data_IF_654153580108
#
_entry.id   IF_654153580108
#
_cell.length_a   1.000
_cell.length_b   1.000
_cell.length_c   1.000
_cell.angle_alpha   90.00
_cell.angle_beta   90.00
_cell.angle_gamma   90.00
#
_symmetry.space_group_name_H-M   'P 1'
#
loop_
_entity.id
_entity.type
_entity.pdbx_description
1 polymer ?
#
# COMPACT_ATOMS: atom_id res chain seq x y z
N UNK A 1 6.91 -30.80 -23.02
CA UNK A 1 7.53 -29.06 -22.68
C UNK A 1 5.60 -28.54 -21.61
N UNK A 2 5.79 -29.21 -20.37
CA UNK A 2 5.05 -28.42 -19.85
C UNK A 2 4.78 -26.51 -19.32
N UNK A 3 3.82 -25.94 -20.05
CA UNK A 3 3.75 -24.64 -19.74
C UNK A 3 3.90 -24.35 -18.36
N UNK A 4 4.91 -23.34 -18.10
CA UNK A 4 4.87 -22.73 -16.46
C UNK A 4 3.87 -21.44 -16.63
N UNK A 5 2.66 -22.10 -16.01
CA UNK A 5 1.81 -20.90 -15.66
C UNK A 5 2.71 -20.21 -14.56
N UNK A 6 3.15 -18.88 -14.75
CA UNK A 6 3.39 -18.39 -13.63
C UNK A 6 1.89 -17.52 -12.61
N UNK A 7 1.66 -17.98 -11.79
CA UNK A 7 0.51 -17.60 -11.20
C UNK A 7 1.16 -16.45 -10.21
N UNK A 8 0.85 -14.85 -10.90
CA UNK A 8 0.97 -14.26 -10.53
C UNK A 8 -0.43 -13.46 -9.74
N UNK A 9 -0.19 -14.39 -8.39
CA UNK A 9 -1.23 -13.77 -7.04
C UNK A 9 -0.63 -13.66 -6.05
N UNK A 10 0.14 -12.37 -5.92
CA UNK A 10 0.36 -11.52 -4.89
C UNK A 10 0.12 -10.41 -5.06
N UNK A 11 -0.04 -9.27 -4.31
CA UNK A 11 0.34 -7.77 -4.04
C UNK A 11 -0.99 -7.32 -4.98
N UNK A 12 -1.87 -8.16 -5.33
CA UNK A 12 -3.43 -6.76 -5.84
C UNK A 12 -4.56 -7.22 -4.56
N UNK A 13 -4.36 -7.04 -3.42
CA UNK A 13 -5.56 -7.57 -2.62
C UNK A 13 -6.29 -6.31 -1.84
N UNK A 14 -5.46 -5.15 -2.06
CA UNK A 14 -5.97 -3.99 -1.62
C UNK A 14 -6.96 -3.05 -2.70
N UNK A 15 -7.51 -3.39 -3.73
CA UNK A 15 -8.57 -3.14 -4.92
C UNK A 15 -8.97 -4.16 -5.51
N UNK A 16 -8.93 -5.00 -5.46
CA UNK A 16 -10.08 -6.19 -6.26
C UNK A 16 -10.83 -6.39 -5.18
N UNK A 17 -11.14 -6.61 -3.61
CA UNK A 17 -12.30 -6.40 -3.19
C UNK A 17 -13.50 -5.50 -3.51
N UNK A 18 -14.56 -5.64 -4.35
CA UNK A 18 -15.46 -4.74 -4.67
C UNK A 18 -15.97 -4.84 -3.63
N UNK A 19 -15.85 -3.86 -2.16
CA UNK A 19 -16.78 -3.42 -0.61
C UNK A 19 -16.95 -2.23 -1.19
N UNK A 20 -17.91 -1.83 -1.12
CA UNK A 20 -19.04 -0.46 -0.77
C UNK A 20 -18.72 0.07 0.20
N UNK A 21 -18.45 1.69 -0.04
CA UNK A 21 -18.03 2.71 0.95
C UNK A 21 -18.14 2.45 2.57
N UNK A 22 -17.36 1.89 2.98
CA UNK A 22 -17.43 1.76 4.75
C UNK A 22 -18.41 2.76 5.51
N UNK A 23 -17.93 4.10 5.52
CA UNK A 23 -18.42 5.18 5.48
C UNK A 23 -18.33 5.90 4.44
N UNK A 24 -19.53 6.35 4.86
CA UNK A 24 -19.69 7.77 3.31
C UNK A 24 -20.16 9.00 3.68
N UNK A 25 -19.53 10.18 2.97
CA UNK A 25 -19.78 11.43 3.80
C UNK A 25 -21.13 11.57 3.97
N UNK A 26 -21.67 11.80 4.47
CA UNK A 26 -23.06 12.81 4.76
C UNK A 26 -23.27 13.64 3.29
N UNK A 27 -25.03 14.11 3.05
CA UNK A 27 -24.81 15.00 2.28
C UNK A 27 -24.66 16.56 2.41
N UNK A 28 -24.33 17.13 3.34
CA UNK A 28 -23.69 18.15 4.50
C UNK A 28 -22.52 18.32 5.07
N UNK A 29 -21.79 17.10 4.80
CA UNK A 29 -20.04 17.22 5.15
C UNK A 29 -20.13 18.00 4.14
N UNK A 30 -18.69 19.14 5.07
CA UNK A 30 -17.36 20.03 4.62
C UNK A 30 -16.42 19.25 3.65
N UNK A 31 -15.68 19.53 2.69
CA UNK A 31 -14.46 19.86 2.32
C UNK A 31 -13.41 18.35 2.97
N UNK A 32 -13.28 18.91 4.25
CA UNK A 32 -12.46 18.53 5.14
C UNK A 32 -12.64 17.50 5.37
N UNK A 33 -14.56 16.93 6.63
CA UNK A 33 -14.67 15.78 6.58
C UNK A 33 -14.91 14.47 5.51
N UNK A 34 -15.04 14.79 4.43
CA UNK A 34 -14.81 13.91 2.69
C UNK A 34 -13.53 13.81 3.07
N UNK A 35 -12.25 14.41 3.11
CA UNK A 35 -10.85 13.98 3.09
C UNK A 35 -10.36 13.14 4.51
N UNK A 36 -11.22 13.59 5.45
CA UNK A 36 -10.71 12.60 6.44
C UNK A 36 -11.57 11.58 6.41
N UNK A 37 -12.59 11.04 5.74
CA UNK A 37 -13.40 9.70 5.58
C UNK A 37 -12.41 8.92 4.77
N UNK A 38 -12.19 9.95 3.24
CA UNK A 38 -11.30 9.38 3.08
C UNK A 38 -9.75 8.11 3.25
N UNK A 39 -9.36 9.40 3.99
CA UNK A 39 -7.88 8.96 4.83
C UNK A 39 -8.01 7.38 5.90
N UNK A 40 -9.39 7.79 6.70
CA UNK A 40 -9.87 7.01 7.91
C UNK A 40 -10.30 5.42 6.97
N UNK A 41 -10.91 5.06 5.74
CA UNK A 41 -11.64 4.29 5.06
C UNK A 41 -9.93 3.40 4.56
N UNK A 42 -8.83 4.64 3.96
CA UNK A 42 -7.84 3.87 3.35
C UNK A 42 -6.94 3.57 4.70
N UNK A 43 -7.43 3.56 5.83
CA UNK A 43 -6.13 3.10 6.78
C UNK A 43 -6.97 1.99 7.33
N UNK A 44 -8.42 1.45 7.22
CA UNK A 44 -9.03 0.57 7.76
C UNK A 44 -8.41 -0.72 6.90
N UNK A 45 -8.60 -0.37 5.39
CA UNK A 45 -8.90 -1.51 5.01
C UNK A 45 -7.90 -1.92 4.58
N UNK A 46 -6.78 -1.72 5.22
CA UNK A 46 -4.82 -1.86 5.46
C UNK A 46 -5.19 -3.26 6.47
N UNK A 47 -5.91 -2.88 7.23
CA UNK A 47 -6.17 -3.77 8.64
C UNK A 47 -6.68 -5.14 8.53
N UNK A 48 -7.17 -5.12 7.70
CA UNK A 48 -8.25 -7.00 7.16
C UNK A 48 -6.99 -7.63 6.65
N UNK A 49 -6.76 -8.89 7.20
CA UNK A 49 -6.33 -10.08 7.01
C UNK A 49 -4.94 -10.70 7.95
N UNK A 50 -5.35 -10.96 9.36
CA UNK A 50 -4.70 -12.04 10.12
C UNK A 50 -5.32 -13.44 9.68
N UNK A 51 -5.26 -14.39 8.87
CA UNK A 51 -5.73 -15.62 8.94
C UNK A 51 -5.08 -16.40 10.29
N UNK A 52 -6.16 -17.42 10.17
CA UNK A 52 -5.37 -18.99 11.22
C UNK A 52 -4.05 -19.22 10.19
N UNK A 53 -3.80 -19.13 9.14
CA UNK A 53 -2.44 -19.51 8.46
C UNK A 53 -1.11 -18.42 8.45
N UNK A 54 -1.51 -17.20 9.02
CA UNK A 54 -0.68 -15.92 9.62
C UNK A 54 -0.25 -16.51 11.23
N UNK A 55 -1.20 -16.81 11.88
CA UNK A 55 -1.05 -17.53 13.26
C UNK A 55 0.07 -18.45 13.75
N UNK A 56 -0.04 -19.27 12.75
CA UNK A 56 0.40 -20.83 12.34
C UNK A 56 2.64 -20.18 12.15
N UNK A 57 2.20 -19.54 10.91
CA UNK A 57 3.46 -18.95 10.61
C UNK A 57 4.33 -17.58 11.58
N UNK A 58 3.67 -16.89 12.31
CA UNK A 58 3.66 -16.62 13.47
C UNK A 58 4.48 -17.45 14.74
N UNK A 59 3.64 -18.21 15.46
CA UNK A 59 4.18 -19.19 15.71
C UNK A 59 5.52 -20.13 15.80
N UNK A 60 5.53 -20.66 14.26
CA UNK A 60 6.50 -20.89 13.59
C UNK A 60 8.13 -20.29 13.83
N UNK A 61 7.47 -18.66 13.24
CA UNK A 61 9.02 -18.05 14.04
C UNK A 61 9.84 -17.87 15.60
N UNK A 62 8.64 -17.55 16.14
CA UNK A 62 8.74 -17.68 17.97
C UNK A 62 9.45 -18.95 17.74
N UNK A 63 9.22 -20.32 17.52
CA UNK A 63 9.80 -21.54 18.10
C UNK A 63 11.18 -21.49 17.09
N UNK A 64 11.24 -21.16 15.85
CA UNK A 64 12.80 -21.09 15.34
C UNK A 64 13.56 -19.94 16.24
N UNK A 65 13.10 -18.84 16.60
CA UNK A 65 13.87 -18.14 17.33
C UNK A 65 13.98 -18.59 18.73
N UNK A 66 13.24 -19.29 19.65
CA UNK A 66 13.37 -20.02 20.44
C UNK A 66 14.50 -20.84 20.75
N UNK A 67 14.39 -21.72 19.56
CA UNK A 67 15.74 -23.02 19.18
C UNK A 67 16.64 -22.15 19.42
N UNK A 68 17.41 -21.04 18.12
CA UNK A 68 17.76 -20.23 17.99
C UNK A 68 18.46 -19.79 19.58
N UNK A 69 18.04 -19.20 20.79
CA UNK A 69 18.07 -18.86 21.71
C UNK A 69 18.41 -20.42 22.89
N UNK A 70 18.29 -21.23 22.45
CA UNK A 70 18.61 -22.78 23.35
C UNK A 70 19.59 -23.42 22.64
N UNK A 71 20.36 -23.01 21.38
CA UNK A 71 21.67 -23.08 20.71
C UNK A 71 22.45 -22.20 21.43
N UNK A 72 22.21 -21.38 21.40
CA UNK A 72 23.01 -19.99 22.31
C UNK A 72 23.50 -20.49 23.99
N UNK A 73 22.53 -21.25 24.47
CA UNK A 73 22.69 -21.70 25.55
C UNK A 73 23.28 -23.36 25.61
N UNK A 74 23.55 -23.97 24.90
CA UNK A 74 24.37 -25.01 24.18
C UNK A 74 22.64 -26.38 24.80
N UNK A 75 21.80 -26.10 24.71
CA UNK A 75 20.77 -26.49 25.25
C UNK A 75 20.20 -27.31 23.76
N UNK A 76 20.86 -28.49 23.25
CA UNK A 76 20.62 -29.14 21.25
C UNK A 76 18.78 -29.46 21.48
N UNK A 77 18.85 -30.51 22.72
CA UNK A 77 17.79 -31.06 23.33
C UNK A 77 16.39 -29.60 22.95
N UNK A 78 16.09 -29.04 23.86
CA UNK A 78 15.12 -27.92 23.52
C UNK A 78 15.13 -27.41 22.23
N UNK A 79 16.40 -26.81 21.40
CA UNK A 79 16.49 -26.51 20.22
C UNK A 79 16.01 -27.51 19.08
N UNK A 80 15.95 -29.14 19.17
CA UNK A 80 15.28 -30.36 18.34
C UNK A 80 14.12 -29.61 18.63
N UNK A 81 13.25 -29.66 19.76
CA UNK A 81 11.84 -29.81 19.85
C UNK A 81 11.38 -28.50 19.22
N UNK A 82 12.08 -27.40 19.54
CA UNK A 82 11.33 -26.32 18.92
C UNK A 82 11.56 -26.21 17.72
N UNK A 83 12.61 -26.63 16.76
CA UNK A 83 12.87 -26.63 15.55
C UNK A 83 11.84 -27.53 15.01
N UNK A 84 11.52 -28.97 15.24
CA UNK A 84 10.67 -29.97 15.09
C UNK A 84 8.67 -29.43 15.30
N UNK A 85 9.21 -28.24 15.86
CA UNK A 85 7.54 -27.61 16.54
C UNK A 85 7.12 -26.66 15.23
N UNK A 86 8.64 -25.99 14.87
CA UNK A 86 8.63 -25.01 14.01
C UNK A 86 8.30 -25.29 12.66
N UNK A 87 8.77 -26.40 12.30
CA UNK A 87 8.49 -27.09 11.01
C UNK A 87 7.25 -27.45 10.80
N UNK A 88 6.55 -28.26 12.12
CA UNK A 88 5.52 -28.53 11.79
C UNK A 88 4.08 -27.62 11.58
N UNK A 89 4.41 -26.59 12.06
CA UNK A 89 3.57 -25.17 11.96
C UNK A 89 3.55 -25.12 10.61
N UNK A 90 4.62 -25.15 9.88
CA UNK A 90 5.16 -24.92 8.29
C UNK A 90 4.20 -25.58 7.65
N UNK A 91 4.82 -26.96 7.53
CA UNK A 91 4.00 -28.03 7.14
C UNK A 91 2.47 -27.79 7.43
N UNK A 92 1.72 -27.68 8.26
CA UNK A 92 -0.04 -27.34 8.23
C UNK A 92 -0.13 -25.72 6.79
N UNK A 93 0.80 -24.81 6.91
CA UNK A 93 0.73 -23.76 5.97
C UNK A 93 1.08 -24.37 4.62
N UNK A 94 1.98 -24.87 4.23
CA UNK A 94 2.07 -25.74 2.85
C UNK A 94 0.76 -26.55 2.26
N UNK A 95 0.32 -27.29 3.06
CA UNK A 95 -0.33 -28.40 3.18
C UNK A 95 -1.94 -27.63 2.62
N UNK A 96 -2.17 -26.21 2.73
CA UNK A 96 -3.14 -25.50 2.08
C UNK A 96 -3.32 -25.69 0.60
N UNK A 97 -4.48 -25.63 0.01
CA UNK A 97 -4.87 -25.48 -1.17
C UNK A 97 -4.83 -24.03 -2.66
N UNK A 98 -3.83 -23.01 -1.39
CA UNK A 98 -3.67 -21.72 -2.06
C UNK A 98 -2.28 -21.52 -1.34
N UNK A 99 -1.22 -21.63 -1.38
CA UNK A 99 -0.41 -20.99 -0.48
C UNK A 99 0.44 -20.34 -1.54
N UNK A 100 1.20 -18.98 -0.72
CA UNK A 100 1.36 -17.47 -1.44
C UNK A 100 2.77 -18.54 -1.54
N UNK A 101 4.01 -18.13 -2.08
CA UNK A 101 5.61 -18.07 -2.32
C UNK A 101 5.89 -17.23 -1.19
N UNK A 102 5.37 -16.18 -1.13
CA UNK A 102 5.41 -15.00 -0.13
C UNK A 102 4.45 -15.06 1.14
N UNK A 103 4.50 -15.45 2.10
CA UNK A 103 3.12 -15.25 3.05
C UNK A 103 3.17 -13.71 3.47
N UNK A 104 2.45 -13.30 3.93
CA UNK A 104 2.71 -12.01 4.56
C UNK A 104 2.42 -12.09 5.90
N UNK A 105 3.41 -11.60 6.29
CA UNK A 105 2.84 -12.28 8.25
C UNK A 105 2.81 -11.02 9.30
N UNK A 106 3.22 -9.85 8.47
CA UNK A 106 3.19 -8.26 8.70
C UNK A 106 2.62 -7.18 8.16
N UNK A 107 1.97 -6.32 8.32
CA UNK A 107 1.84 -5.01 7.60
C UNK A 107 1.56 -3.42 8.76
N UNK A 108 2.79 -2.81 7.49
CA UNK A 108 3.45 -1.38 8.49
C UNK A 108 2.48 -0.53 7.68
N UNK A 109 1.76 0.36 8.27
CA UNK A 109 1.62 1.19 7.74
C UNK A 109 1.86 2.91 8.34
N UNK A 110 2.24 3.55 7.43
CA UNK A 110 2.66 5.05 7.61
C UNK A 110 1.48 5.93 6.66
N UNK A 111 1.84 6.88 7.31
CA UNK A 111 0.96 8.05 6.24
C UNK A 111 1.62 9.16 6.58
N UNK A 112 2.27 10.03 5.57
CA UNK A 112 2.78 11.06 5.37
C UNK A 112 1.87 11.99 4.39
N UNK A 113 1.30 13.20 5.09
CA UNK A 113 0.58 13.73 4.81
C UNK A 113 1.03 15.06 4.06
N UNK A 114 1.05 15.95 2.92
CA UNK A 114 1.04 16.87 2.73
C UNK A 114 0.15 17.91 2.83
N UNK A 115 0.22 19.46 3.52
CA UNK A 115 -0.82 19.86 3.93
C UNK A 115 -1.09 21.27 3.01
N UNK A 116 0.22 21.20 2.08
CA UNK A 116 0.44 22.56 1.48
C UNK A 116 -0.69 22.69 0.05
N UNK A 117 -0.71 23.56 -0.97
CA UNK A 117 -1.78 23.49 -2.43
C UNK A 117 -0.27 23.04 -3.38
N UNK A 118 -0.72 22.54 -4.42
CA UNK A 118 -0.06 22.45 -5.62
C UNK A 118 0.77 23.16 -6.00
N UNK A 119 0.35 24.76 -6.10
CA UNK A 119 1.11 26.14 -6.07
C UNK A 119 2.62 26.24 -5.13
N UNK A 120 1.74 25.66 -4.20
CA UNK A 120 3.78 25.58 -2.75
C UNK A 120 4.32 24.72 -3.50
N UNK A 121 3.56 23.25 -3.87
CA UNK A 121 4.86 22.23 -4.19
C UNK A 121 5.27 23.03 -5.67
N UNK A 122 4.61 23.39 -6.70
CA UNK A 122 5.55 24.23 -7.66
C UNK A 122 6.78 25.24 -7.51
N UNK A 123 6.29 25.83 -6.53
CA UNK A 123 7.22 27.21 -5.68
C UNK A 123 8.58 26.01 -5.30
N UNK A 124 8.00 24.80 -4.44
CA UNK A 124 9.32 24.43 -3.65
C UNK A 124 9.87 24.23 -5.04
N UNK A 125 9.77 23.18 -5.81
CA UNK A 125 10.06 22.38 -7.11
C UNK A 125 11.52 23.27 -7.71
N UNK A 126 10.73 24.64 -7.88
CA UNK A 126 11.32 25.53 -9.06
C UNK A 126 12.57 26.26 -7.92
N UNK A 127 12.46 26.32 -7.05
CA UNK A 127 13.99 26.56 -6.08
C UNK A 127 14.68 25.87 -5.91
N UNK A 128 14.36 24.43 -6.55
CA UNK A 128 15.71 23.26 -6.13
C UNK A 128 16.40 22.85 -7.01
N UNK A 129 16.06 23.45 -8.75
CA UNK A 129 17.68 23.56 -9.67
C UNK A 129 18.51 24.67 -8.98
N UNK A 130 18.20 25.91 -8.36
CA UNK A 130 18.96 26.89 -8.18
C UNK A 130 19.75 26.51 -6.81
N UNK A 131 19.47 25.25 -6.06
CA UNK A 131 20.29 25.23 -4.57
C UNK A 131 21.21 24.31 -5.55
N UNK A 132 20.69 23.22 -6.33
CA UNK A 132 21.58 22.38 -6.76
C UNK A 132 23.10 22.85 -7.65
N UNK A 133 22.78 23.88 -8.37
CA UNK A 133 23.41 24.60 -9.43
C UNK A 133 24.21 25.19 -8.70
N UNK A 134 24.29 25.57 -7.24
CA UNK A 134 25.30 25.82 -6.19
C UNK A 134 26.08 24.93 -5.49
N UNK A 135 25.94 23.96 -5.36
CA UNK A 135 26.20 22.60 -4.77
C UNK A 135 25.34 22.60 -3.47
N UNK A 136 24.67 23.40 -3.22
CA UNK A 136 23.84 23.19 -1.92
C UNK A 136 23.08 22.01 -1.43
N UNK A 137 23.27 20.65 -1.68
CA UNK A 137 22.85 19.41 -1.58
C UNK A 137 22.06 19.03 -0.45
N UNK A 138 22.26 19.92 0.92
CA UNK A 138 21.60 19.49 1.57
C UNK A 138 20.44 20.51 2.16
N UNK A 139 20.20 21.55 1.80
CA UNK A 139 19.31 22.63 1.47
C UNK A 139 17.91 22.13 0.15
N UNK A 140 18.77 21.82 -1.12
CA UNK A 140 17.65 21.22 -1.96
C UNK A 140 17.09 19.95 -1.11
N UNK A 141 17.66 18.70 -0.91
CA UNK A 141 17.26 17.63 0.40
C UNK A 141 16.28 18.15 1.33
N UNK A 142 16.42 19.21 1.86
CA UNK A 142 15.42 19.52 3.29
C UNK A 142 13.95 20.28 2.48
N UNK A 143 14.13 20.81 1.23
CA UNK A 143 13.19 21.15 0.72
C UNK A 143 12.05 19.62 -0.22
N UNK A 144 13.04 19.27 -0.67
CA UNK A 144 12.15 17.73 -1.35
C UNK A 144 11.62 16.90 -0.29
N UNK A 145 12.19 16.64 0.75
CA UNK A 145 11.62 15.49 2.10
C UNK A 145 10.13 15.88 2.26
N UNK A 146 9.51 17.39 2.45
CA UNK A 146 8.06 17.53 2.88
C UNK A 146 7.44 16.95 1.36
N UNK A 147 7.78 16.64 0.54
CA UNK A 147 7.05 16.78 -0.90
C UNK A 147 6.59 14.84 -1.55
N UNK A 148 5.36 14.72 -0.40
CA UNK A 148 5.33 13.44 -0.57
C UNK A 148 3.67 13.65 0.59
N UNK A 149 2.63 12.97 -0.32
CA UNK A 149 1.83 13.07 -0.11
C UNK A 149 0.76 11.03 0.01
N UNK A 150 1.27 10.48 0.68
CA UNK A 150 1.14 8.56 0.66
C UNK A 150 1.01 7.96 1.90
N UNK A 151 0.31 7.12 1.36
CA UNK A 151 0.07 5.52 2.40
C UNK A 151 1.12 5.26 2.29
N UNK A 152 2.10 4.91 2.98
CA UNK A 152 2.80 3.61 3.05
C UNK A 152 2.61 2.26 3.63
N UNK A 153 2.28 1.65 2.64
CA UNK A 153 1.87 0.15 3.25
C UNK A 153 2.97 -0.36 2.74
N UNK A 154 4.06 -1.61 4.15
CA UNK A 154 4.90 -1.86 3.87
C UNK A 154 4.43 -3.52 4.65
N UNK A 155 4.00 -4.26 3.60
CA UNK A 155 3.95 -6.16 3.75
C UNK A 155 5.28 -6.49 4.16
N UNK A 156 5.82 -7.29 5.34
CA UNK A 156 6.37 -8.09 5.66
C UNK A 156 5.93 -9.46 5.30
N UNK A 157 7.02 -10.59 4.50
CA UNK A 157 6.65 -11.74 4.46
C UNK A 157 7.29 -12.79 4.34
N UNK A 158 7.22 -13.53 4.79
CA UNK A 158 7.91 -15.16 4.54
C UNK A 158 8.20 -15.71 3.47
N UNK A 159 9.40 -15.99 3.03
CA UNK A 159 9.25 -16.33 1.98
C UNK A 159 9.46 -18.53 2.41
N UNK A 160 8.31 -18.93 1.62
CA UNK A 160 8.08 -20.16 1.81
C UNK A 160 8.58 -21.37 1.41
N UNK A 161 9.21 -20.74 0.36
CA UNK A 161 9.88 -21.67 -0.77
C UNK A 161 11.43 -21.75 -0.04
N UNK A 162 12.31 -20.82 1.20
CA UNK A 162 13.38 -20.94 1.83
C UNK A 162 13.30 -21.80 2.90
N UNK A 163 12.38 -20.68 3.68
CA UNK A 163 12.62 -20.44 4.69
C UNK A 163 12.20 -22.26 5.59
N UNK A 164 11.43 -23.21 5.04
CA UNK A 164 11.14 -24.53 5.49
C UNK A 164 12.76 -25.37 5.88
N UNK A 165 13.20 -24.81 4.50
CA UNK A 165 14.72 -25.39 4.02
C UNK A 165 15.41 -25.30 5.02
N UNK A 166 15.92 -24.13 5.05
CA UNK A 166 16.41 -23.31 6.73
C UNK A 166 16.62 -23.94 7.57
N UNK A 167 15.18 -24.29 7.88
CA UNK A 167 15.01 -25.03 9.42
C UNK A 167 15.20 -26.27 9.25
N UNK A 168 15.10 -26.90 7.96
CA UNK A 168 15.86 -28.71 8.28
C UNK A 168 17.22 -28.44 8.12
N UNK A 169 17.67 -27.84 7.52
CA UNK A 169 19.45 -27.81 7.64
C UNK A 169 19.59 -27.53 8.57
N UNK A 170 19.15 -26.27 9.54
CA UNK A 170 19.50 -26.14 10.78
C UNK A 170 19.40 -27.30 11.97
N UNK A 171 18.44 -27.92 11.80
CA UNK A 171 17.92 -29.20 12.38
C UNK A 171 18.43 -30.26 12.29
N UNK A 172 19.38 -30.33 10.84
CA UNK A 172 20.35 -31.74 10.53
C UNK A 172 21.56 -30.93 11.04
N UNK A 173 22.13 -30.26 11.62
CA UNK A 173 23.31 -29.47 12.36
C UNK A 173 23.37 -29.95 13.75
N UNK A 174 21.97 -29.67 14.30
CA UNK A 174 21.91 -30.05 15.50
C UNK A 174 22.20 -31.28 15.84
N UNK A 175 21.56 -31.96 14.94
CA UNK A 175 21.44 -33.81 15.10
C UNK A 175 23.13 -34.07 14.93
N UNK A 176 23.84 -33.60 14.15
CA UNK A 176 25.34 -33.60 14.07
C UNK A 176 26.38 -32.99 15.10
N UNK A 177 25.53 -32.60 16.09
CA UNK A 177 26.41 -31.67 17.02
C UNK A 177 26.60 -29.98 16.28
N UNK A 178 26.79 -29.66 15.25
CA UNK A 178 27.63 -28.96 14.65
C UNK A 178 26.52 -27.44 15.20
N UNK A 179 26.44 -27.07 16.21
CA UNK A 179 25.73 -25.86 17.14
C UNK A 179 25.78 -24.69 16.05
N UNK A 180 27.71 -24.61 16.31
CA UNK A 180 27.51 -23.50 15.45
C UNK A 180 27.27 -22.85 13.91
N UNK A 181 27.23 -24.64 13.02
CA UNK A 181 26.42 -24.34 11.79
C UNK A 181 25.05 -23.87 11.93
N UNK A 182 24.67 -24.58 12.95
CA UNK A 182 22.73 -24.77 13.22
C UNK A 182 22.49 -23.55 13.65
N UNK A 183 23.33 -22.04 14.28
CA UNK A 183 23.16 -21.05 15.22
C UNK A 183 22.96 -20.24 13.63
N UNK A 184 24.33 -20.33 12.30
CA UNK A 184 24.44 -19.38 11.81
C UNK A 184 23.55 -19.65 10.44
N UNK A 185 22.64 -20.80 10.43
CA UNK A 185 21.81 -20.72 9.17
C UNK A 185 20.58 -20.52 10.18
N UNK A 186 19.86 -20.74 11.32
CA UNK A 186 18.86 -19.80 11.82
C UNK A 186 19.06 -18.34 11.96
N UNK A 187 20.19 -17.64 12.16
CA UNK A 187 20.06 -16.31 11.68
C UNK A 187 20.12 -15.92 10.79
N UNK A 188 21.02 -16.50 9.41
CA UNK A 188 20.32 -16.03 8.41
C UNK A 188 18.80 -16.37 8.37
N UNK A 189 18.13 -17.38 8.51
CA UNK A 189 17.20 -17.66 8.18
C UNK A 189 15.99 -16.68 8.89
N UNK A 190 15.90 -16.19 10.43
CA UNK A 190 15.34 -15.35 10.79
C UNK A 190 15.89 -13.95 10.35
N UNK A 191 16.60 -13.36 9.35
CA UNK A 191 17.06 -12.06 8.51
C UNK A 191 16.74 -12.42 7.39
N UNK A 192 15.96 -13.31 6.25
CA UNK A 192 15.34 -13.44 5.03
C UNK A 192 14.24 -13.00 4.53
N UNK A 193 13.49 -12.18 5.67
CA UNK A 193 12.19 -11.54 5.43
C UNK A 193 12.17 -11.17 4.73
N UNK A 194 10.95 -10.95 3.27
CA UNK A 194 10.79 -9.82 2.19
C UNK A 194 9.82 -8.99 2.42
N UNK A 195 10.52 -7.76 2.73
CA UNK A 195 9.46 -6.56 2.48
C UNK A 195 8.90 -5.50 1.33
N UNK A 196 7.96 -5.19 0.85
CA UNK A 196 6.92 -4.70 -0.13
C UNK A 196 6.88 -3.43 0.45
N UNK A 197 7.42 -2.62 -0.08
CA UNK A 197 6.11 -0.97 0.24
C UNK A 197 5.02 -0.56 -0.95
N UNK A 198 4.06 -0.80 -0.82
CA UNK A 198 3.26 0.10 -2.07
C UNK A 198 2.73 0.92 -1.29
N UNK A 199 2.91 1.95 -2.23
CA UNK A 199 2.26 3.19 -1.76
C UNK A 199 0.89 4.09 -2.13
N UNK A 200 0.63 4.15 -1.44
CA UNK A 200 -1.32 4.87 -2.35
C UNK A 200 -1.48 6.50 -1.93
N UNK A 201 -1.44 7.07 -3.45
CA UNK A 201 -1.06 8.16 -3.00
C UNK A 201 -2.90 9.27 -2.49
N UNK A 202 -2.50 9.89 -1.48
CA UNK A 202 -3.42 10.50 -0.43
C UNK A 202 -4.71 11.05 -1.87
N UNK A 203 -3.22 12.29 -2.68
CA UNK A 203 -4.40 13.16 -3.09
C UNK A 203 -5.77 12.54 -4.03
N UNK A 204 -4.94 11.12 -4.93
CA UNK A 204 -6.11 10.13 -5.31
C UNK A 204 -7.02 9.64 -5.06
N UNK A 205 -6.77 9.41 -3.41
CA UNK A 205 -8.56 9.30 -2.81
C UNK A 205 -9.25 9.95 -1.98
N UNK A 206 -8.30 11.25 -1.85
CA UNK A 206 -9.28 12.67 -1.80
C UNK A 206 -10.27 12.91 -2.80
N UNK A 207 -9.16 13.20 -4.03
CA UNK A 207 -10.15 13.39 -5.43
C UNK A 207 -11.24 12.33 -5.55
N UNK A 208 -10.80 10.74 -5.47
CA UNK A 208 -12.45 9.67 -6.34
C UNK A 208 -13.50 10.55 -5.18
N UNK A 209 -13.36 10.67 -3.27
CA UNK A 209 -14.56 11.17 -2.48
C UNK A 209 -14.97 12.03 -2.83
N UNK A 210 -14.51 13.23 -3.30
CA UNK A 210 -14.81 14.13 -3.67
C UNK A 210 -15.26 14.52 -4.59
N UNK A 211 -15.62 14.06 -5.86
CA UNK A 211 -16.17 13.58 -7.06
C UNK A 211 -17.10 12.57 -6.45
N UNK A 212 -17.18 11.46 -5.84
CA UNK A 212 -18.65 10.54 -5.45
C UNK A 212 -19.28 11.27 -4.60
N UNK A 213 -18.93 12.94 -3.66
CA UNK A 213 -19.70 13.22 -2.70
C UNK A 213 -20.35 14.31 -3.75
N UNK A 214 -19.79 14.95 -4.76
CA UNK A 214 -20.23 16.32 -5.72
C UNK A 214 -21.64 14.97 -6.68
N UNK A 215 -20.96 14.52 -6.30
CA UNK A 215 -21.88 13.62 -7.53
C UNK A 215 -23.34 12.98 -6.93
N UNK A 216 -23.43 13.01 -5.18
CA UNK A 216 -24.23 12.79 -4.82
C UNK A 216 -24.82 13.95 -4.26
N UNK A 217 -24.78 15.10 -4.25
CA UNK A 217 -25.47 16.36 -3.90
C UNK A 217 -25.53 17.44 -5.13
N UNK A 218 -25.03 17.05 -6.15
CA UNK A 218 -25.47 18.21 -7.37
C UNK A 218 -26.36 18.22 -7.97
N UNK A 219 -27.72 17.98 -7.69
CA UNK A 219 -28.91 18.02 -7.46
C UNK A 219 -29.43 18.95 -6.47
N UNK A 220 -28.99 19.14 -5.26
CA UNK A 220 -29.93 19.46 -4.30
C UNK A 220 -28.90 20.49 -4.12
N UNK A 221 -27.99 20.40 -3.85
CA UNK A 221 -26.88 21.45 -3.32
C UNK A 221 -26.03 21.75 -4.37
N UNK A 222 -26.07 22.80 -5.56
CA UNK A 222 -25.39 22.89 -6.83
C UNK A 222 -23.51 23.53 -6.11
N UNK A 223 -24.29 24.80 -5.33
CA UNK A 223 -22.53 25.44 -4.60
C UNK A 223 -21.38 24.15 -4.11
N UNK A 224 -22.42 23.14 -3.13
CA UNK A 224 -21.36 22.21 -2.75
C UNK A 224 -20.77 21.28 -3.53
N UNK A 225 -21.80 20.73 -4.84
CA UNK A 225 -21.30 20.07 -5.47
C UNK A 225 -20.09 20.75 -6.50
N UNK A 226 -19.87 22.34 -6.63
CA UNK A 226 -18.98 22.79 -7.39
C UNK A 226 -17.94 22.76 -6.51
N UNK A 227 -17.89 22.90 -4.94
CA UNK A 227 -16.98 23.39 -3.93
C UNK A 227 -15.94 21.89 -4.11
N UNK A 228 -16.81 20.61 -3.68
CA UNK A 228 -16.00 19.29 -3.91
C UNK A 228 -15.37 19.26 -5.66
N UNK A 229 -15.75 19.72 -6.32
CA UNK A 229 -15.21 19.27 -7.97
C UNK A 229 -13.86 20.56 -7.40
N UNK A 230 -14.10 21.89 -7.21
CA UNK A 230 -13.05 22.62 -7.15
C UNK A 230 -11.65 21.36 -5.99
N UNK A 231 -11.99 21.22 -4.91
CA UNK A 231 -11.18 20.16 -4.42
C UNK A 231 -10.82 19.56 -4.99
N UNK A 232 -11.09 18.50 -5.42
CA UNK A 232 -11.26 17.52 -6.27
C UNK A 232 -9.84 18.03 -7.27
N UNK A 233 -10.20 19.01 -8.11
CA UNK A 233 -9.53 19.49 -8.97
C UNK A 233 -7.80 19.82 -8.31
N UNK A 234 -8.12 20.51 -7.25
CA UNK A 234 -6.79 20.68 -6.61
C UNK A 234 -6.24 19.40 -6.16
N UNK A 235 -6.51 17.98 -5.15
CA UNK A 235 -6.13 17.15 -4.84
C UNK A 235 -5.13 16.35 -6.10
N UNK A 236 -5.91 16.85 -7.50
CA UNK A 236 -5.75 16.43 -8.62
C UNK A 236 -3.97 17.01 -9.31
N UNK A 237 -4.15 18.11 -9.07
CA UNK A 237 -3.21 19.02 -9.45
C UNK A 237 -1.79 18.18 -8.60
N UNK A 238 -1.88 18.81 -7.19
CA UNK A 238 -1.02 18.04 -5.67
C UNK A 238 -0.70 16.76 -6.38
N UNK A 239 -1.43 15.74 -6.40
CA UNK A 239 -1.33 14.55 -7.21
C UNK A 239 0.07 14.43 -8.56
N UNK A 240 -0.70 14.92 -9.16
CA UNK A 240 0.13 15.58 -10.45
C UNK A 240 2.02 16.26 -10.09
N UNK A 241 1.65 17.11 -9.44
CA UNK A 241 2.87 17.97 -9.05
C UNK A 241 3.79 17.36 -8.02
N UNK A 242 3.57 16.47 -7.27
CA UNK A 242 4.26 15.58 -6.23
C UNK A 242 5.28 14.83 -7.47
N UNK A 243 4.52 14.46 -8.50
CA UNK A 243 4.99 13.38 -9.13
C UNK A 243 4.68 12.08 -9.34
N UNK A 244 3.46 11.98 -8.61
CA UNK A 244 2.52 10.73 -8.76
C UNK A 244 2.16 9.99 -9.67
N UNK A 245 2.61 8.88 -10.04
CA UNK A 245 2.20 8.64 -11.67
C UNK A 245 2.83 9.34 -13.05
N UNK A 246 3.94 9.64 -12.96
CA UNK A 246 4.65 10.20 -13.93
C UNK A 246 4.60 10.39 -15.57
N UNK A 247 4.06 9.33 -16.16
CA UNK A 247 3.75 8.87 -16.99
C UNK A 247 2.16 9.47 -17.83
N UNK A 248 1.10 9.92 -16.95
CA UNK A 248 0.27 10.03 -16.85
C UNK A 248 -0.45 11.50 -17.46
N UNK A 249 0.76 12.77 -17.43
CA UNK A 249 0.36 13.67 -17.70
C UNK A 249 -1.16 14.41 -18.53
N UNK A 250 -1.22 13.39 -19.50
CA UNK A 250 -2.19 13.35 -20.30
C UNK A 250 -3.59 12.80 -19.83
N UNK A 251 -3.78 11.63 -19.06
CA UNK A 251 -4.59 11.58 -17.78
C UNK A 251 -5.01 12.32 -16.75
N UNK A 252 -4.08 12.71 -16.70
CA UNK A 252 -4.47 14.25 -15.33
C UNK A 252 -5.24 15.37 -15.70
N UNK A 253 -4.79 15.47 -17.35
CA UNK A 253 -4.94 17.11 -18.35
C UNK A 253 -6.67 16.36 -18.54
N UNK A 254 -6.71 15.18 -18.62
CA UNK A 254 -8.49 14.67 -19.30
C UNK A 254 -9.33 14.42 -18.38
N UNK A 255 -8.67 14.47 -16.83
CA UNK A 255 -9.68 14.42 -15.64
C UNK A 255 -9.79 15.86 -15.32
N UNK A 256 -8.93 16.76 -15.41
CA UNK A 256 -9.48 18.19 -15.43
C UNK A 256 -10.15 18.73 -16.22
N UNK A 257 -10.23 18.35 -17.57
CA UNK A 257 -11.23 18.98 -18.53
C UNK A 257 -12.43 17.81 -18.45
N UNK A 258 -12.69 16.38 -17.54
CA UNK A 258 -13.78 15.88 -17.80
C UNK A 258 -14.72 16.83 -16.29
N UNK A 259 -13.57 17.14 -14.67
CA UNK A 259 -14.29 18.26 -13.90
C UNK A 259 -14.74 19.36 -14.53
N UNK A 260 -13.60 20.02 -15.08
CA UNK A 260 -14.52 21.31 -15.45
C UNK A 260 -16.08 20.95 -16.36
N UNK A 261 -16.02 20.24 -17.81
CA UNK A 261 -17.53 19.79 -18.27
C UNK A 261 -18.36 19.71 -17.26
N UNK A 262 -18.14 18.90 -16.16
CA UNK A 262 -19.27 18.92 -15.14
C UNK A 262 -19.34 20.28 -14.12
N UNK A 263 -18.42 21.03 -14.17
CA UNK A 263 -18.73 22.08 -13.52
C UNK A 263 -19.82 23.33 -14.45
N UNK A 264 -19.10 22.98 -15.81
CA UNK A 264 -20.23 23.40 -16.25
C UNK A 264 -21.58 23.34 -16.91
N UNK A 265 -21.93 22.03 -16.31
CA UNK A 265 -23.24 21.38 -16.58
C UNK A 265 -24.02 21.71 -15.12
N UNK A 266 -23.36 21.85 -13.81
CA UNK A 266 -23.84 21.90 -12.52
C UNK A 266 -24.43 23.43 -12.96
N UNK A 267 -24.00 24.12 -13.45
CA UNK A 267 -23.86 25.34 -13.45
C UNK A 267 -24.94 25.78 -14.78
N UNK A 268 -25.52 25.15 -15.97
CA UNK A 268 -26.51 24.96 -16.75
C UNK A 268 -27.72 24.16 -15.93
N UNK A 269 -28.81 23.89 -17.01
CA UNK A 269 -30.13 23.47 -17.45
C UNK A 269 -30.13 21.85 -16.81
N UNK A 270 -28.71 21.30 -18.10
CA UNK A 270 -29.13 19.86 -17.98
C UNK A 270 -28.34 19.01 -16.85
N UNK A 271 -28.42 17.70 -16.85
CA UNK A 271 -27.91 17.12 -15.83
C UNK A 271 -26.67 16.50 -16.53
N UNK A 272 -25.71 16.30 -15.23
CA UNK A 272 -24.61 15.93 -15.23
C UNK A 272 -24.47 14.37 -14.86
N UNK A 273 -24.69 13.70 -14.24
CA UNK A 273 -25.47 12.44 -13.99
C UNK A 273 -24.22 11.77 -14.65
N UNK A 274 -24.29 11.38 -16.35
CA UNK A 274 -23.33 10.50 -17.45
C UNK A 274 -21.89 11.20 -17.18
N UNK A 275 -21.97 12.29 -16.87
CA UNK A 275 -20.24 12.77 -16.73
C UNK A 275 -19.83 12.40 -15.44
N UNK A 276 -20.00 12.15 -14.59
CA UNK A 276 -19.57 12.03 -13.21
C UNK A 276 -19.47 10.13 -12.96
N UNK A 277 -20.40 9.76 -13.73
CA UNK A 277 -20.41 8.01 -14.19
C UNK A 277 -18.53 8.09 -14.98
N UNK A 278 -18.95 9.05 -16.14
CA UNK A 278 -17.32 8.52 -16.71
C UNK A 278 -16.19 9.23 -16.27
N UNK A 279 -16.12 10.14 -15.08
CA UNK A 279 -15.47 10.55 -14.51
C UNK A 279 -14.43 9.65 -13.27
N UNK A 280 -15.86 8.66 -12.96
CA UNK A 280 -15.32 7.68 -12.02
C UNK A 280 -14.83 7.03 -12.52
N UNK A 281 -15.26 6.12 -13.79
CA UNK A 281 -14.56 5.56 -14.28
C UNK A 281 -13.58 5.16 -14.58
N UNK A 282 -13.01 6.68 -15.47
CA UNK A 282 -11.46 7.06 -15.84
C UNK A 282 -10.91 7.14 -14.61
N UNK A 283 -11.34 7.75 -13.31
CA UNK A 283 -10.53 7.86 -11.82
C UNK A 283 -10.45 5.83 -11.83
N UNK A 284 -10.98 5.20 -11.63
CA UNK A 284 -10.86 4.11 -11.36
C UNK A 284 -9.77 3.39 -12.33
N UNK A 285 -10.29 3.31 -13.57
CA UNK A 285 -8.95 2.79 -14.61
C UNK A 285 -7.43 3.21 -14.55
N UNK A 286 -7.24 5.04 -13.84
CA UNK A 286 -6.07 4.99 -13.63
C UNK A 286 -5.55 4.94 -12.27
N UNK A 287 -6.40 4.50 -11.17
CA UNK A 287 -5.70 4.14 -10.05
C UNK A 287 -5.46 2.30 -10.45
N UNK A 288 -6.24 2.04 -11.04
CA UNK A 288 -6.26 0.43 -11.61
C UNK A 288 -4.66 0.13 -12.03
N UNK A 289 -4.09 0.80 -13.24
CA UNK A 289 -3.31 1.53 -13.67
C UNK A 289 -1.99 1.47 -12.61
N UNK A 290 -2.26 2.48 -12.14
CA UNK A 290 -1.39 2.97 -10.80
C UNK A 290 -0.71 1.31 -9.96
N UNK A 291 -1.45 1.11 -9.44
CA UNK A 291 -1.22 0.18 -8.42
C UNK A 291 -0.97 -1.33 -8.77
N UNK A 292 -1.10 -1.22 -10.78
CA UNK A 292 -0.80 -2.64 -11.40
C UNK A 292 0.34 -2.89 -11.98
N UNK A 293 1.25 -1.94 -12.22
CA UNK A 293 2.17 -1.34 -13.16
C UNK A 293 3.57 -1.51 -12.06
N UNK A 294 3.42 -1.85 -10.78
CA UNK A 294 4.49 -2.40 -9.67
C UNK A 294 4.73 -3.96 -10.23
N UNK A 295 4.80 -4.55 -10.95
CA UNK A 295 5.23 -5.85 -11.48
C UNK A 295 5.95 -6.27 -12.54
#
# INVERSE_FOLDING_TARGET
>A
MKNIVLSTLLASVLLTGGVYAKETASKDASVKEVNKIALNNAKEDVKTHQAKLVQEALNSLKDAHDAFVALEKKDEESATKKLESALGKLEVILASKKVPELLPIDSIVKVNEYLGTSKDIEKTLAAVPTLLVKNKVQEARALMLPLQSEIDITTVSLPLGSYPDALKLAAKYVHSHEVDKAKEVLAIALSTFTSVTEVVPIPLLKATDLIAASSAVAKEDKQRALAYLDAASESLKVAHDLGYVSKSTTTYKAMQEQIEAIQKEIKGPNKAEKLFETLKSSLKEFKEKVFSEKK
#
